data_IF_584916317302
#
_entry.id   IF_584916317302
#
_cell.length_a   1.000
_cell.length_b   1.000
_cell.length_c   1.000
_cell.angle_alpha   90.00
_cell.angle_beta   90.00
_cell.angle_gamma   90.00
#
_symmetry.space_group_name_H-M   'P 1'
#
loop_
_entity.id
_entity.type
_entity.pdbx_description
1 polymer ?
#
# COMPACT_ATOMS: atom_id res chain seq x y z
N UNK A 1 -28.20 -10.12 -18.46
CA UNK A 1 -27.57 -10.71 -18.14
C UNK A 1 -25.79 -10.95 -18.27
N UNK A 2 -25.77 -11.90 -20.03
CA UNK A 2 -24.76 -11.85 -20.48
C UNK A 2 -23.55 -10.61 -20.60
N UNK A 3 -24.09 -9.21 -20.90
CA UNK A 3 -24.01 -7.67 -20.72
C UNK A 3 -23.07 -7.20 -19.87
N UNK A 4 -23.92 -7.89 -18.42
CA UNK A 4 -23.70 -7.36 -17.38
C UNK A 4 -22.47 -8.52 -16.50
N UNK A 5 -21.94 -9.73 -17.08
CA UNK A 5 -21.28 -10.13 -16.78
C UNK A 5 -20.09 -10.17 -17.09
N UNK A 6 -19.79 -9.49 -18.48
CA UNK A 6 -18.70 -9.15 -19.13
C UNK A 6 -17.78 -7.65 -18.97
N UNK A 7 -18.68 -7.09 -18.45
CA UNK A 7 -18.27 -5.78 -17.88
C UNK A 7 -17.97 -5.74 -16.66
N UNK A 8 -18.73 -6.70 -15.39
CA UNK A 8 -17.92 -7.26 -14.64
C UNK A 8 -16.72 -8.10 -14.44
N UNK A 9 -16.35 -8.47 -15.56
CA UNK A 9 -15.04 -9.13 -15.68
C UNK A 9 -14.03 -8.46 -16.14
N UNK A 10 -13.93 -7.77 -17.24
CA UNK A 10 -13.31 -6.60 -17.68
C UNK A 10 -12.66 -5.50 -15.92
N UNK A 11 -13.88 -5.22 -15.50
CA UNK A 11 -13.48 -4.34 -14.58
C UNK A 11 -12.61 -5.03 -13.45
N UNK A 12 -13.01 -6.13 -13.01
CA UNK A 12 -12.04 -7.13 -12.10
C UNK A 12 -10.95 -7.49 -12.31
N UNK A 13 -10.11 -7.60 -13.76
CA UNK A 13 -8.61 -7.41 -14.55
C UNK A 13 -8.01 -6.21 -14.33
N UNK A 14 -8.99 -5.10 -14.93
CA UNK A 14 -8.08 -3.96 -14.58
C UNK A 14 -8.36 -3.89 -13.02
N UNK A 15 -8.92 -4.09 -12.00
CA UNK A 15 -8.85 -3.77 -10.40
C UNK A 15 -7.31 -4.57 -10.25
N UNK A 16 -7.50 -5.77 -10.75
CA UNK A 16 -6.18 -6.96 -10.63
C UNK A 16 -4.59 -6.28 -10.72
N UNK A 17 -4.74 -5.87 -12.26
CA UNK A 17 -3.51 -5.12 -12.89
C UNK A 17 -3.57 -3.93 -12.19
N UNK A 18 -4.50 -3.27 -12.10
CA UNK A 18 -3.74 -1.86 -10.94
C UNK A 18 -3.16 -2.42 -9.22
N UNK A 19 -3.57 -3.12 -8.67
CA UNK A 19 -3.08 -3.31 -7.59
C UNK A 19 -1.75 -3.57 -7.91
N UNK A 20 -1.63 -4.97 -8.66
CA UNK A 20 -0.02 -5.58 -9.10
C UNK A 20 0.99 -4.42 -9.60
N UNK A 21 0.24 -3.49 -10.17
CA UNK A 21 1.07 -2.32 -11.03
C UNK A 21 1.43 -1.49 -9.25
N UNK A 22 0.65 -1.09 -8.39
CA UNK A 22 0.78 -0.33 -7.63
C UNK A 22 1.87 -1.16 -6.27
N UNK A 23 1.33 -2.18 -6.40
CA UNK A 23 2.49 -3.10 -5.48
C UNK A 23 4.13 -3.39 -5.98
N UNK A 24 3.95 -3.28 -7.19
CA UNK A 24 4.91 -3.80 -8.15
C UNK A 24 6.17 -2.24 -7.91
N UNK A 25 5.18 -0.82 -8.25
CA UNK A 25 5.58 0.68 -7.87
C UNK A 25 6.56 0.83 -6.65
N UNK A 26 5.65 0.09 -5.50
CA UNK A 26 5.91 0.57 -3.89
C UNK A 26 6.66 -0.35 -3.82
N UNK A 27 7.20 -1.63 -4.38
CA UNK A 27 8.17 -2.04 -4.30
C UNK A 27 9.89 -1.33 -4.86
N UNK A 28 9.51 -1.08 -5.96
CA UNK A 28 10.51 -0.19 -6.32
C UNK A 28 11.26 0.94 -5.89
N UNK A 29 10.00 1.80 -5.09
CA UNK A 29 10.81 2.54 -4.21
C UNK A 29 11.23 2.44 -2.67
N UNK A 30 10.67 1.41 -2.53
CA UNK A 30 11.85 0.80 -1.10
C UNK A 30 12.93 0.00 -1.79
N UNK A 31 13.20 -0.89 -2.99
CA UNK A 31 14.58 -0.69 -2.87
C UNK A 31 15.77 0.52 -3.51
N UNK A 32 14.72 1.49 -4.23
CA UNK A 32 15.50 2.72 -4.33
C UNK A 32 16.22 3.56 -2.86
N UNK A 33 14.96 3.29 -2.12
CA UNK A 33 15.16 4.08 -1.24
C UNK A 33 16.49 3.33 -0.38
N UNK A 34 16.50 2.04 -0.44
CA UNK A 34 17.60 1.00 0.20
C UNK A 34 18.63 1.48 -0.32
N UNK A 35 18.60 1.67 -1.50
CA UNK A 35 20.22 1.68 -2.67
C UNK A 35 20.42 2.82 -2.25
N UNK A 36 20.01 4.03 -2.22
CA UNK A 36 20.20 5.49 -1.36
C UNK A 36 20.86 6.04 -0.38
N UNK A 37 20.55 4.35 0.61
CA UNK A 37 20.71 5.09 1.93
C UNK A 37 22.16 4.50 2.28
N UNK A 38 22.00 2.85 1.86
CA UNK A 38 23.41 2.37 1.18
C UNK A 38 24.72 2.79 0.87
N UNK A 39 24.34 4.23 -0.10
CA UNK A 39 25.03 4.73 -0.68
C UNK A 39 25.85 5.64 0.03
N UNK A 40 24.91 6.28 0.80
CA UNK A 40 24.94 7.37 1.76
C UNK A 40 25.18 7.13 3.15
N UNK A 41 25.70 5.65 3.49
CA UNK A 41 25.41 5.11 4.70
C UNK A 41 26.67 6.01 6.20
N UNK A 42 27.10 6.67 5.58
CA UNK A 42 28.12 7.41 6.91
C UNK A 42 26.64 8.65 7.31
N UNK A 43 25.93 9.07 6.65
CA UNK A 43 25.55 9.78 7.15
C UNK A 43 23.39 9.23 8.11
N UNK A 44 23.61 8.04 8.06
CA UNK A 44 22.29 7.28 8.45
C UNK A 44 22.99 6.25 9.32
N UNK A 45 22.11 6.55 10.85
CA UNK A 45 22.50 5.62 12.13
C UNK A 45 22.55 3.89 11.13
N UNK A 46 23.24 3.08 11.70
CA UNK A 46 23.16 1.54 11.69
C UNK A 46 22.08 1.20 11.77
N UNK A 47 21.42 1.34 12.46
CA UNK A 47 20.33 0.53 13.44
C UNK A 47 19.31 1.42 12.44
N UNK A 48 19.28 2.37 11.73
CA UNK A 48 17.78 2.99 10.80
C UNK A 48 17.86 2.12 9.72
N UNK A 49 19.35 2.46 8.92
CA UNK A 49 19.66 1.16 7.76
C UNK A 49 19.26 -0.20 8.24
N UNK A 50 19.20 -1.04 9.23
CA UNK A 50 18.56 -2.41 9.62
C UNK A 50 17.23 -2.22 9.27
N UNK A 51 16.71 -1.59 10.20
CA UNK A 51 15.27 -1.01 10.10
C UNK A 51 14.68 -1.49 8.00
N UNK A 52 15.56 -0.70 7.74
CA UNK A 52 14.95 0.01 6.22
C UNK A 52 14.67 -1.45 5.37
N UNK A 53 16.30 -1.91 5.55
CA UNK A 53 16.49 -3.19 4.93
C UNK A 53 15.44 -4.67 5.48
N UNK A 54 15.16 -4.30 6.76
CA UNK A 54 14.10 -5.74 7.29
C UNK A 54 12.44 -5.19 6.96
N UNK A 55 12.31 -3.82 6.96
CA UNK A 55 10.83 -3.22 6.48
C UNK A 55 10.95 -3.91 5.02
N UNK A 56 12.16 -4.13 4.45
CA UNK A 56 11.75 -4.13 2.54
C UNK A 56 12.14 -5.16 2.73
N UNK A 57 12.56 -6.26 3.56
CA UNK A 57 13.02 -7.54 2.90
C UNK A 57 11.03 -8.45 3.39
N UNK A 58 10.61 -7.35 4.09
CA UNK A 58 9.33 -8.50 4.62
C UNK A 58 8.10 -7.68 3.52
N UNK A 59 8.36 -6.22 3.12
CA UNK A 59 7.94 -6.27 1.81
C UNK A 59 7.49 -6.65 0.67
N UNK A 60 8.82 -7.62 0.60
CA UNK A 60 9.64 -8.36 -0.67
C UNK A 60 8.40 -9.40 -0.55
N UNK A 61 8.45 -9.80 0.89
CA UNK A 61 7.84 -11.15 1.42
C UNK A 61 6.27 -10.78 0.71
N UNK A 62 5.64 -9.98 1.28
CA UNK A 62 4.12 -9.78 1.52
C UNK A 62 3.75 -8.90 -0.13
N UNK A 63 4.56 -8.53 -1.03
CA UNK A 63 4.49 -8.14 -2.27
C UNK A 63 4.27 -10.13 -2.99
N UNK A 64 5.29 -10.78 -2.53
CA UNK A 64 4.60 -12.49 -3.43
C UNK A 64 3.68 -12.65 -2.88
N UNK A 65 2.97 -12.64 -1.46
CA UNK A 65 2.19 -13.57 -1.01
C UNK A 65 0.57 -12.66 -2.12
N UNK A 66 0.94 -11.28 -2.20
CA UNK A 66 -0.14 -10.65 -3.21
C UNK A 66 -0.15 -11.14 -4.71
N UNK A 67 0.48 -11.32 -4.77
CA UNK A 67 1.24 -12.25 -6.52
C UNK A 67 0.36 -13.07 -6.42
N UNK A 68 0.66 -14.54 -5.46
CA UNK A 68 -0.36 -15.31 -5.05
C UNK A 68 -1.51 -15.30 -5.18
N UNK A 69 -2.00 -14.52 -4.21
CA UNK A 69 -3.25 -14.37 -3.90
C UNK A 69 -4.14 -13.56 -4.97
N UNK A 70 -3.54 -13.03 -5.80
CA UNK A 70 -4.08 -11.93 -7.24
C UNK A 70 -3.86 -12.87 -8.38
N UNK A 71 -2.69 -13.97 -8.77
CA UNK A 71 -2.82 -15.53 -9.57
C UNK A 71 -4.40 -16.47 -9.26
N UNK A 72 -4.93 -16.23 -7.74
CA UNK A 72 -5.49 -17.45 -7.34
C UNK A 72 -6.74 -16.23 -7.86
N UNK A 73 -6.97 -15.07 -7.71
CA UNK A 73 -8.19 -14.62 -7.71
C UNK A 73 -8.42 -14.80 -9.70
N UNK A 74 -7.70 -14.43 -10.58
CA UNK A 74 -7.77 -14.53 -11.75
C UNK A 74 -7.93 -16.23 -12.51
N UNK A 75 -7.83 -17.45 -11.36
CA UNK A 75 -7.81 -18.58 -11.60
C UNK A 75 -9.18 -19.09 -11.34
N UNK A 76 -9.65 -17.88 -9.86
CA UNK A 76 -11.29 -18.63 -9.72
C UNK A 76 -12.04 -17.65 -10.57
N UNK A 77 -13.54 -18.46 -10.67
CA UNK A 77 -14.03 -17.76 -11.53
C UNK A 77 -15.32 -17.05 -10.35
N UNK A 78 -15.07 -17.14 -9.40
CA UNK A 78 -15.92 -16.55 -8.24
C UNK A 78 -15.94 -15.22 -7.89
N UNK A 79 -17.64 -14.56 -8.19
CA UNK A 79 -17.87 -13.47 -7.58
C UNK A 79 -17.68 -12.63 -6.48
N UNK A 80 -16.67 -13.37 -5.75
CA UNK A 80 -16.62 -12.97 -4.31
C UNK A 80 -15.12 -11.71 -4.74
N UNK A 81 -15.90 -10.51 -3.10
CA UNK A 81 -14.51 -9.90 -3.00
C UNK A 81 -13.43 -10.45 -2.43
N UNK A 82 -12.34 -10.66 -3.01
CA UNK A 82 -11.23 -11.48 -1.81
C UNK A 82 -10.76 -10.73 -1.37
N UNK A 83 -11.20 -11.40 -0.19
CA UNK A 83 -10.87 -10.59 1.82
C UNK A 83 -9.49 -11.12 2.12
N UNK A 84 -8.66 -12.13 1.49
CA UNK A 84 -7.17 -12.00 1.37
C UNK A 84 -6.21 -10.70 0.78
N UNK A 85 -7.19 -10.45 -0.95
CA UNK A 85 -6.04 -9.58 -1.13
C UNK A 85 -6.52 -8.48 -0.49
N UNK A 86 -7.68 -8.03 0.20
CA UNK A 86 -8.00 -6.88 1.01
C UNK A 86 -6.92 -6.70 2.28
N UNK A 87 -7.29 -7.95 3.46
CA UNK A 87 -6.09 -8.15 4.37
C UNK A 87 -4.39 -7.72 3.61
N UNK A 88 -4.58 -8.37 2.67
CA UNK A 88 -2.79 -8.45 2.32
C UNK A 88 -2.89 -6.68 2.03
N UNK A 89 -3.54 -5.91 1.49
CA UNK A 89 -2.95 -4.91 1.40
C UNK A 89 -3.22 -3.93 2.34
N UNK A 90 -3.97 -4.25 3.20
CA UNK A 90 -3.87 -3.40 4.66
C UNK A 90 -2.83 -4.30 5.53
N UNK A 91 -2.60 -5.10 5.57
CA UNK A 91 -1.60 -5.37 6.40
C UNK A 91 0.08 -4.98 5.37
N UNK A 92 0.14 -5.21 4.43
CA UNK A 92 0.84 -4.14 3.84
C UNK A 92 1.71 -3.13 3.98
N UNK A 93 -0.14 -1.97 4.12
CA UNK A 93 -0.12 -0.61 4.39
C UNK A 93 0.68 -0.55 5.88
N UNK A 94 0.13 -1.05 7.31
CA UNK A 94 0.57 -1.09 8.69
C UNK A 94 1.93 -2.06 8.93
N UNK A 95 2.37 -3.05 7.92
CA UNK A 95 3.70 -2.87 8.25
C UNK A 95 4.77 -3.08 7.78
N UNK A 96 4.80 -2.23 6.55
CA UNK A 96 5.54 -1.57 5.21
C UNK A 96 5.30 -0.04 5.36
N UNK A 97 4.61 0.24 4.46
CA UNK A 97 4.61 1.49 3.58
C UNK A 97 4.51 2.66 4.72
N UNK A 98 3.86 2.07 6.19
CA UNK A 98 3.78 3.19 7.91
C UNK A 98 5.05 3.31 8.01
N UNK A 99 6.02 2.03 8.52
CA UNK A 99 7.24 1.82 8.81
C UNK A 99 8.31 2.44 8.25
N UNK A 100 7.70 2.32 6.80
CA UNK A 100 9.04 2.80 5.64
C UNK A 100 9.22 4.78 5.89
N UNK A 101 7.77 5.05 5.60
CA UNK A 101 7.52 6.30 5.73
C UNK A 101 8.32 7.32 7.09
N UNK A 102 7.93 6.56 8.05
CA UNK A 102 8.32 7.14 9.30
C UNK A 102 9.78 6.98 9.67
N UNK A 103 10.28 5.64 8.86
CA UNK A 103 11.48 5.65 8.69
C UNK A 103 12.50 6.49 7.81
N UNK A 104 11.76 7.00 6.34
CA UNK A 104 11.73 7.88 5.70
C UNK A 104 11.83 9.77 6.32
N UNK A 105 10.89 10.08 7.20
CA UNK A 105 10.98 11.12 8.43
C UNK A 105 11.86 11.04 9.12
N UNK A 106 12.12 10.02 9.56
CA UNK A 106 13.87 9.88 10.48
C UNK A 106 14.87 10.24 9.75
N UNK A 107 15.21 9.50 8.70
CA UNK A 107 16.04 9.37 7.80
C UNK A 107 15.98 11.53 7.43
N UNK A 108 15.18 11.90 6.82
CA UNK A 108 14.73 13.26 6.41
C UNK A 108 14.97 14.62 7.67
N UNK A 109 15.07 13.92 8.55
CA UNK A 109 14.88 15.22 10.02
C UNK A 109 16.17 15.14 10.47
N UNK A 110 17.26 14.02 10.36
CA UNK A 110 18.58 13.81 10.76
C UNK A 110 19.44 14.07 9.84
N UNK A 111 19.09 13.99 8.56
CA UNK A 111 20.07 14.32 7.58
C UNK A 111 20.26 15.02 6.72
N UNK A 112 20.40 16.22 6.70
CA UNK A 112 20.33 17.90 6.19
C UNK A 112 20.75 17.63 4.45
N UNK A 113 21.43 16.60 3.87
CA UNK A 113 22.10 16.51 2.98
C UNK A 113 21.43 15.40 2.24
N UNK A 114 20.67 14.86 2.13
CA UNK A 114 19.34 13.61 2.00
C UNK A 114 18.28 14.07 1.65
N UNK A 115 18.19 15.07 1.16
CA UNK A 115 16.97 15.41 0.41
C UNK A 115 16.98 14.17 -1.17
N UNK A 116 16.49 13.29 -1.20
CA UNK A 116 16.30 12.38 -1.78
C UNK A 116 14.90 12.53 -3.21
N UNK A 117 15.32 11.97 -4.53
CA UNK A 117 14.10 12.30 -5.13
C UNK A 117 13.41 11.08 -4.82
N UNK A 118 13.68 10.12 -3.90
CA UNK A 118 13.16 8.70 -4.18
C UNK A 118 12.25 8.93 -2.33
N UNK A 119 12.45 10.14 -1.85
CA UNK A 119 11.62 10.38 -0.46
C UNK A 119 10.53 11.15 -1.17
N UNK A 120 10.48 11.93 -1.99
CA UNK A 120 9.51 12.58 -2.68
C UNK A 120 8.55 11.93 -2.83
N UNK A 121 9.49 10.84 -3.85
CA UNK A 121 8.33 9.89 -4.38
C UNK A 121 7.50 8.83 -4.05
N UNK A 122 8.29 8.15 -2.84
CA UNK A 122 7.53 8.02 -1.52
C UNK A 122 6.30 8.60 -1.15
N UNK A 123 7.08 9.59 -0.77
CA UNK A 123 5.68 10.57 -0.15
C UNK A 123 4.53 11.13 -1.09
N UNK A 124 5.01 11.64 -2.51
CA UNK A 124 3.70 11.52 -3.32
C UNK A 124 2.99 10.34 -3.62
N UNK A 125 3.62 9.17 -3.49
CA UNK A 125 2.97 7.85 -3.67
C UNK A 125 2.07 7.58 -2.23
N UNK A 126 2.27 7.57 -1.14
CA UNK A 126 1.94 7.47 0.27
C UNK A 126 0.82 8.61 0.65
N UNK A 127 0.64 9.26 -0.72
CA UNK A 127 -0.45 10.28 -0.56
C UNK A 127 -1.54 9.68 -1.96
N UNK A 128 -1.35 9.43 -2.94
CA UNK A 128 -2.12 8.90 -4.10
C UNK A 128 -2.64 7.88 -3.60
N UNK A 129 -2.26 7.06 -3.21
CA UNK A 129 -2.62 5.50 -3.01
C UNK A 129 -3.63 5.27 -2.27
N UNK A 130 -3.12 5.88 -0.86
CA UNK A 130 -4.14 6.03 0.44
C UNK A 130 -6.03 6.74 -0.25
N UNK A 131 -5.44 7.46 -0.99
CA UNK A 131 -6.53 8.60 -1.34
C UNK A 131 -7.44 7.68 -2.62
N UNK A 132 -6.64 6.64 -3.49
CA UNK A 132 -7.43 6.02 -4.52
C UNK A 132 -8.49 4.57 -3.05
N UNK A 133 -7.49 4.32 -2.54
CA UNK A 133 -7.69 3.36 -1.50
C UNK A 133 -9.28 3.57 -0.74
N UNK A 134 -9.00 4.71 -0.04
CA UNK A 134 -10.37 5.71 0.48
C UNK A 134 -11.48 5.42 -0.23
N UNK A 135 -11.34 6.24 -1.17
CA UNK A 135 -12.55 5.91 -2.67
C UNK A 135 -12.73 4.78 -2.82
N UNK A 136 -11.98 3.52 -2.63
CA UNK A 136 -12.91 2.18 -3.02
C UNK A 136 -13.13 1.88 -1.93
N UNK A 137 -12.93 2.06 -1.00
CA UNK A 137 -13.90 1.84 0.73
C UNK A 137 -15.27 2.78 0.68
N UNK A 138 -14.88 3.73 0.38
CA UNK A 138 -16.37 4.31 -0.12
C UNK A 138 -17.56 3.84 -0.83
N UNK A 139 -16.89 3.53 -1.97
CA UNK A 139 -17.90 2.76 -2.91
C UNK A 139 -18.46 1.48 -2.61
N UNK A 140 -17.71 1.07 -1.52
CA UNK A 140 -17.82 -0.69 -1.56
C UNK A 140 -18.48 -0.47 -0.23
N UNK A 141 -18.58 0.28 0.40
CA UNK A 141 -19.71 0.76 1.76
C UNK A 141 -20.80 1.13 1.74
N UNK A 142 -21.30 2.18 0.26
CA UNK A 142 -22.15 2.91 -0.46
C UNK A 142 -23.26 1.47 -1.56
N UNK A 143 -21.76 0.83 -1.99
CA UNK A 143 -22.74 -0.52 -2.92
C UNK A 143 -23.44 -1.65 -1.77
N UNK A 144 -22.54 -1.68 -0.61
CA UNK A 144 -23.24 -3.12 0.41
C UNK A 144 -24.45 -2.41 1.50
N UNK A 145 -24.76 -0.89 1.20
CA UNK A 145 -25.55 -0.67 2.18
C UNK A 145 -27.26 -0.67 1.20
N UNK A 146 -26.80 -0.83 -0.27
CA UNK A 146 -27.68 -1.04 -1.18
C UNK A 146 -28.06 -2.60 -0.99
N UNK A 147 -27.22 -2.97 -1.15
CA UNK A 147 -27.31 -4.96 -0.72
C UNK A 147 -27.25 -5.43 0.22
N UNK A 148 -28.10 -5.71 0.74
CA UNK A 148 -28.22 -6.27 2.33
C UNK A 148 -28.36 -7.58 2.29
N UNK A 149 -27.04 -7.89 2.63
CA UNK A 149 -26.68 -9.56 3.20
C UNK A 149 -25.58 -8.89 4.11
N UNK A 150 -26.05 -9.67 5.02
CA UNK A 150 -25.62 -10.15 6.50
C UNK A 150 -23.56 -9.66 6.33
N UNK A 151 -22.72 -8.73 5.95
CA UNK A 151 -21.52 -8.74 6.32
C UNK A 151 -20.96 -9.04 7.78
N UNK A 152 -19.96 -10.23 7.91
CA UNK A 152 -19.67 -10.18 9.11
C UNK A 152 -18.71 -9.34 10.03
N UNK A 153 -18.78 -9.31 10.81
CA UNK A 153 -18.32 -7.97 12.07
C UNK A 153 -16.58 -7.99 11.80
N UNK A 154 -16.26 -9.28 11.26
CA UNK A 154 -15.05 -8.79 10.79
C UNK A 154 -14.26 -8.42 9.57
N UNK A 155 -15.39 -7.94 8.50
CA UNK A 155 -15.23 -7.67 7.41
C UNK A 155 -15.34 -5.82 7.79
N UNK A 156 -16.16 -5.42 8.70
CA UNK A 156 -16.36 -4.55 8.85
C UNK A 156 -14.78 -3.69 9.83
N UNK A 157 -14.82 -4.41 10.76
CA UNK A 157 -13.38 -4.19 11.41
C UNK A 157 -12.51 -3.74 10.50
N UNK A 158 -12.03 -5.05 9.61
CA UNK A 158 -10.72 -5.14 8.68
C UNK A 158 -11.00 -3.74 7.56
N UNK A 159 -12.28 -3.18 7.35
CA UNK A 159 -12.54 -2.02 6.48
C UNK A 159 -12.16 -0.76 7.40
N UNK A 160 -12.48 -0.86 8.29
CA UNK A 160 -12.24 0.46 9.74
C UNK A 160 -11.08 0.59 9.95
N UNK A 161 -9.94 -0.93 9.69
CA UNK A 161 -8.41 -0.50 9.99
C UNK A 161 -7.98 -0.15 8.61
N UNK A 162 -7.73 -0.44 7.62
CA UNK A 162 -7.58 -0.61 6.05
C UNK A 162 -7.62 1.40 5.97
N UNK A 163 -9.07 1.73 6.66
CA UNK A 163 -9.14 3.34 6.17
C UNK A 163 -8.21 4.09 7.22
N UNK A 164 -8.25 3.35 8.64
CA UNK A 164 -7.65 4.36 9.37
C UNK A 164 -6.33 4.02 9.20
N UNK A 165 -5.25 3.16 8.50
CA UNK A 165 -4.41 3.01 7.81
C UNK A 165 -4.15 3.97 6.71
N UNK A 166 -5.00 4.05 6.60
CA UNK A 166 -4.89 4.98 4.74
C UNK A 166 -5.16 6.45 5.14
N UNK A 167 -6.02 6.82 6.10
CA UNK A 167 -5.35 8.23 6.85
C UNK A 167 -4.53 8.34 7.59
N UNK A 168 -3.47 7.08 8.35
CA UNK A 168 -2.18 7.84 8.94
C UNK A 168 -1.08 7.90 8.11
N UNK A 169 -1.40 6.95 7.05
CA UNK A 169 -0.36 7.01 5.51
C UNK A 169 -0.37 8.35 4.70
N UNK A 170 -1.76 8.84 5.22
CA UNK A 170 -1.54 10.40 3.90
C UNK A 170 -1.38 11.34 5.45
N UNK A 171 -1.43 11.19 6.18
CA UNK A 171 -1.02 12.16 7.35
C UNK A 171 0.39 12.50 7.28
N UNK A 172 0.88 11.12 7.38
CA UNK A 172 2.45 10.71 7.72
C UNK A 172 3.41 11.12 6.46
N UNK A 173 2.54 10.97 4.86
CA UNK A 173 3.15 11.50 3.45
C UNK A 173 3.41 12.88 3.53
N UNK A 174 2.20 14.10 4.00
CA UNK A 174 2.44 15.26 3.77
C UNK A 174 3.52 15.74 4.93
N UNK A 175 3.63 14.89 6.32
CA UNK A 175 4.66 15.55 7.12
C UNK A 175 5.81 15.48 6.46
N UNK A 176 6.23 14.42 5.64
CA UNK A 176 7.49 13.96 5.31
C UNK A 176 7.60 14.81 3.77
N UNK A 177 6.73 15.20 2.80
CA UNK A 177 6.59 16.01 1.64
C UNK A 177 7.11 17.68 3.00
N UNK A 178 6.52 18.22 3.12
CA UNK A 178 6.79 19.60 4.39
C UNK A 178 8.26 19.44 4.99
N UNK A 179 8.66 18.04 5.50
CA UNK A 179 10.12 18.13 5.61
C UNK A 179 10.83 17.88 4.88
N UNK A 180 10.70 17.99 3.36
CA UNK A 180 11.26 17.78 2.18
C UNK A 180 11.78 19.24 1.82
N UNK A 181 10.74 20.09 2.13
CA UNK A 181 10.68 21.62 1.61
C UNK A 181 11.26 22.63 2.59
#
# INVERSE_FOLDING_TARGET
KYVSHMMRREDKTCAVFLVFLSETIDLFLDLDFIFEIDKSSQYVHKSTQQWILGVSIWGIFLYFMTLCSLCFVCCTDDNEENLCSTFLSCLSSMTEDLPQIFLAISVARNTKKLISWVQIAKAVYGVIEPLLRLKKIGNDVDRSRQSFRATFPCYKCLKFLDASSCILLLFSSVVLLIGLF
#
